data_IF_370367008126
#
_entry.id   IF_370367008126
#
_cell.length_a   1.000
_cell.length_b   1.000
_cell.length_c   1.000
_cell.angle_alpha   90.00
_cell.angle_beta   90.00
_cell.angle_gamma   90.00
#
_symmetry.space_group_name_H-M   'P 1'
#
loop_
_entity.id
_entity.type
_entity.pdbx_description
1 polymer ?
2 non-polymer ?
3 non-polymer ?
4 water ?
#
# COMPACT_ATOMS: atom_id res chain seq x y z
N UNK A 42 3.86 -9.75 22.66
CA UNK A 42 2.61 -9.40 21.98
C UNK A 42 1.61 -8.66 22.86
N UNK A 43 0.64 -7.97 22.23
CA UNK A 43 -0.41 -7.23 22.92
C UNK A 43 -1.77 -7.86 22.62
N UNK A 44 -2.69 -7.83 23.58
CA UNK A 44 -4.01 -8.43 23.39
C UNK A 44 -4.83 -7.60 22.41
N UNK A 45 -5.64 -8.20 21.53
CA UNK A 45 -6.51 -7.37 20.67
C UNK A 45 -7.92 -7.85 20.97
N UNK A 46 -8.90 -6.95 21.29
CA UNK A 46 -8.84 -5.47 21.28
C UNK A 46 -7.90 -4.94 22.36
N UNK A 47 -7.03 -3.96 22.00
CA UNK A 47 -6.08 -3.35 22.93
C UNK A 47 -6.60 -1.99 23.37
N UNK A 48 -6.42 -1.64 24.64
CA UNK A 48 -6.78 -0.33 25.13
C UNK A 48 -5.49 0.38 25.43
N UNK A 49 -5.18 1.49 24.73
CA UNK A 49 -3.97 2.29 25.01
C UNK A 49 -4.48 3.50 25.84
N UNK A 50 -4.20 3.59 27.17
CA UNK A 50 -4.69 4.76 27.92
C UNK A 50 -4.09 6.06 27.41
N UNK A 51 -4.86 7.14 27.46
CA UNK A 51 -4.41 8.48 27.10
C UNK A 51 -4.79 9.38 28.30
N UNK A 52 -4.12 9.20 29.46
CA UNK A 52 -4.44 10.04 30.63
C UNK A 52 -4.20 11.51 30.28
N UNK A 53 -5.22 12.33 30.46
CA UNK A 53 -5.10 13.73 30.06
C UNK A 53 -5.36 13.94 28.58
N UNK A 54 -5.89 12.90 27.94
CA UNK A 54 -6.30 12.94 26.56
C UNK A 54 -5.23 13.21 25.53
N UNK A 55 -5.65 13.59 24.34
CA UNK A 55 -4.72 13.87 23.26
C UNK A 55 -4.28 15.32 23.37
N UNK A 56 -3.06 15.60 22.94
CA UNK A 56 -2.55 16.97 22.97
C UNK A 56 -1.66 17.17 21.75
N UNK A 57 -1.69 18.36 21.13
CA UNK A 57 -0.85 18.56 19.94
C UNK A 57 0.61 18.18 20.16
N UNK A 58 1.22 17.57 19.12
CA UNK A 58 2.57 17.01 19.10
C UNK A 58 2.64 15.64 19.81
N UNK A 59 1.48 15.02 20.11
CA UNK A 59 1.46 13.64 20.65
C UNK A 59 1.58 12.71 19.45
N UNK A 60 2.57 11.83 19.46
CA UNK A 60 2.76 10.87 18.38
C UNK A 60 2.47 9.49 18.90
N UNK A 61 1.43 8.86 18.38
CA UNK A 61 1.06 7.52 18.78
C UNK A 61 1.64 6.59 17.73
N UNK A 62 2.31 5.51 18.16
CA UNK A 62 2.87 4.53 17.22
C UNK A 62 2.28 3.19 17.55
N UNK A 63 1.76 2.49 16.52
CA UNK A 63 1.22 1.13 16.68
C UNK A 63 1.99 0.23 15.75
N UNK A 64 2.48 -0.90 16.25
CA UNK A 64 3.19 -1.88 15.41
C UNK A 64 2.45 -3.19 15.51
N UNK A 65 2.23 -3.83 14.36
CA UNK A 65 1.56 -5.11 14.32
C UNK A 65 1.66 -5.79 12.98
N UNK A 66 0.78 -6.77 12.75
CA UNK A 66 0.65 -7.48 11.48
C UNK A 66 -0.82 -7.65 11.17
N UNK A 67 -1.20 -7.45 9.90
CA UNK A 67 -2.59 -7.67 9.51
C UNK A 67 -2.75 -9.21 9.41
N UNK A 68 -3.87 -9.77 9.91
CA UNK A 68 -4.07 -11.22 9.83
C UNK A 68 -4.16 -11.69 8.38
N UNK A 69 -3.81 -12.97 8.08
CA UNK A 69 -3.83 -13.44 6.67
C UNK A 69 -5.13 -13.31 5.89
N UNK A 70 -6.31 -13.29 6.53
CA UNK A 70 -7.56 -13.15 5.75
C UNK A 70 -8.42 -12.07 6.38
N UNK A 71 -7.80 -10.90 6.53
CA UNK A 71 -8.40 -9.74 7.19
C UNK A 71 -9.59 -9.15 6.47
N UNK A 72 -10.60 -8.78 7.26
CA UNK A 72 -11.80 -8.11 6.78
C UNK A 72 -11.82 -6.64 7.22
N UNK A 73 -11.44 -6.31 8.46
CA UNK A 73 -11.46 -4.90 8.85
C UNK A 73 -10.58 -4.62 10.05
N UNK A 74 -10.24 -3.36 10.22
CA UNK A 74 -9.41 -2.91 11.34
C UNK A 74 -10.07 -1.67 11.89
N UNK A 75 -9.89 -1.38 13.17
CA UNK A 75 -10.42 -0.11 13.69
C UNK A 75 -9.55 0.48 14.81
N UNK A 76 -9.38 1.81 14.78
CA UNK A 76 -8.76 2.57 15.86
C UNK A 76 -9.92 3.45 16.35
N UNK A 77 -10.16 3.50 17.66
CA UNK A 77 -11.24 4.29 18.25
C UNK A 77 -10.72 5.24 19.35
N UNK A 78 -10.62 6.53 19.03
CA UNK A 78 -10.23 7.54 20.03
C UNK A 78 -11.51 7.83 20.80
N UNK A 79 -11.61 7.32 22.02
CA UNK A 79 -12.82 7.42 22.80
C UNK A 79 -12.85 8.55 23.84
N UNK A 80 -14.01 9.19 24.01
CA UNK A 80 -14.27 10.20 25.05
C UNK A 80 -15.44 9.59 25.81
N UNK A 81 -15.14 8.67 26.73
CA UNK A 81 -16.17 7.89 27.43
C UNK A 81 -16.67 6.84 26.43
N UNK A 82 -17.99 6.81 26.15
CA UNK A 82 -18.56 5.90 25.14
C UNK A 82 -18.64 6.60 23.76
N UNK A 83 -18.46 7.93 23.69
CA UNK A 83 -18.40 8.61 22.39
C UNK A 83 -17.08 8.26 21.75
N UNK A 84 -17.01 8.37 20.40
CA UNK A 84 -15.78 8.08 19.68
C UNK A 84 -15.47 9.37 18.96
N UNK A 85 -14.49 10.12 19.48
CA UNK A 85 -14.10 11.38 18.86
C UNK A 85 -13.58 11.10 17.45
N UNK A 86 -12.85 9.99 17.24
CA UNK A 86 -12.28 9.70 15.91
C UNK A 86 -12.21 8.20 15.75
N UNK A 87 -12.97 7.71 14.76
CA UNK A 87 -13.04 6.29 14.41
C UNK A 87 -12.33 6.16 13.05
N UNK A 88 -11.28 5.35 12.94
CA UNK A 88 -10.51 5.18 11.70
C UNK A 88 -10.73 3.74 11.32
N UNK A 89 -11.46 3.51 10.24
CA UNK A 89 -11.83 2.14 9.92
C UNK A 89 -11.50 1.68 8.50
N UNK A 90 -10.31 1.08 8.29
CA UNK A 90 -10.05 0.40 7.03
C UNK A 90 -10.96 -0.83 6.87
N UNK A 91 -11.71 -0.87 5.77
CA UNK A 91 -12.61 -1.98 5.42
C UNK A 91 -11.98 -2.63 4.20
N UNK A 92 -11.58 -3.89 4.30
CA UNK A 92 -10.96 -4.59 3.17
C UNK A 92 -12.01 -4.84 2.08
N UNK A 93 -13.31 -4.88 2.46
CA UNK A 93 -14.31 -5.04 1.43
C UNK A 93 -15.63 -4.41 1.85
N UNK A 94 -15.90 -3.19 1.38
CA UNK A 94 -17.17 -2.53 1.52
C UNK A 94 -17.74 -2.40 0.10
N UNK A 95 -18.91 -3.00 -0.20
CA UNK A 95 -19.48 -3.00 -1.58
C UNK A 95 -18.41 -3.43 -2.60
N UNK A 96 -17.62 -4.46 -2.26
CA UNK A 96 -16.58 -5.01 -3.14
C UNK A 96 -15.41 -4.05 -3.38
N UNK A 97 -15.19 -3.04 -2.51
CA UNK A 97 -14.09 -2.08 -2.69
C UNK A 97 -13.35 -1.91 -1.38
N UNK A 98 -12.06 -1.57 -1.46
CA UNK A 98 -11.23 -1.32 -0.28
C UNK A 98 -11.45 0.15 0.03
N UNK A 99 -11.71 0.48 1.29
CA UNK A 99 -12.00 1.87 1.66
C UNK A 99 -11.66 2.09 3.10
N UNK A 100 -11.23 3.31 3.47
CA UNK A 100 -11.02 3.67 4.86
C UNK A 100 -12.14 4.64 5.20
N UNK A 101 -12.96 4.31 6.20
CA UNK A 101 -14.06 5.18 6.62
C UNK A 101 -13.66 5.81 7.96
N UNK A 102 -13.81 7.12 8.07
CA UNK A 102 -13.51 7.83 9.29
C UNK A 102 -14.74 8.56 9.73
N UNK A 103 -15.04 8.49 11.06
CA UNK A 103 -16.23 9.16 11.58
C UNK A 103 -16.12 9.42 13.09
N UNK A 104 -17.12 10.14 13.63
CA UNK A 104 -17.26 10.49 15.05
C UNK A 104 -18.63 10.00 15.48
N UNK A 105 -18.71 9.38 16.65
CA UNK A 105 -19.95 8.91 17.20
C UNK A 105 -20.18 9.72 18.45
N UNK A 106 -21.32 10.42 18.53
CA UNK A 106 -21.66 11.22 19.70
C UNK A 106 -23.05 10.84 20.12
N UNK A 107 -23.24 10.48 21.39
CA UNK A 107 -24.57 10.13 21.92
C UNK A 107 -25.25 9.01 21.09
N UNK A 108 -24.49 7.92 20.81
CA UNK A 108 -24.91 6.72 20.07
C UNK A 108 -25.06 6.88 18.54
N UNK A 109 -24.92 8.10 17.97
CA UNK A 109 -25.17 8.31 16.54
C UNK A 109 -23.92 8.68 15.79
N UNK A 110 -23.72 8.07 14.61
CA UNK A 110 -22.57 8.36 13.77
C UNK A 110 -22.85 9.62 12.98
N UNK A 111 -21.83 10.42 12.77
CA UNK A 111 -21.99 11.65 11.99
C UNK A 111 -21.69 11.39 10.52
N UNK A 112 -21.19 12.39 9.82
CA UNK A 112 -20.80 12.48 8.41
C UNK A 112 -19.52 11.70 8.20
N UNK A 113 -19.60 10.69 7.35
CA UNK A 113 -18.44 9.85 7.08
C UNK A 113 -17.43 10.56 6.17
N UNK A 114 -16.16 10.31 6.39
CA UNK A 114 -15.07 10.81 5.57
C UNK A 114 -14.49 9.55 4.97
N UNK A 115 -14.44 9.48 3.65
CA UNK A 115 -14.04 8.26 2.97
C UNK A 115 -12.85 8.48 2.11
N UNK A 116 -12.02 7.45 1.98
CA UNK A 116 -10.90 7.53 1.07
C UNK A 116 -10.51 6.15 0.54
N UNK A 117 -10.17 6.11 -0.78
CA UNK A 117 -9.85 4.86 -1.45
C UNK A 117 -8.38 4.45 -1.37
N UNK A 118 -7.45 5.39 -1.02
CA UNK A 118 -6.03 5.00 -0.88
C UNK A 118 -6.01 4.05 0.31
N UNK A 119 -5.51 2.82 0.11
CA UNK A 119 -5.57 1.75 1.11
C UNK A 119 -4.25 0.98 1.16
N UNK A 120 -3.36 1.29 2.13
CA UNK A 120 -2.04 0.67 2.15
C UNK A 120 -1.91 -0.65 2.91
N UNK A 121 -2.95 -1.07 3.65
CA UNK A 121 -2.88 -2.30 4.44
C UNK A 121 -2.98 -3.48 3.53
N UNK A 122 -2.24 -4.55 3.87
CA UNK A 122 -2.23 -5.77 3.07
C UNK A 122 -2.35 -6.94 4.01
N UNK A 123 -3.21 -7.91 3.68
CA UNK A 123 -3.40 -9.10 4.50
C UNK A 123 -2.07 -9.84 4.74
N UNK A 124 -1.86 -10.30 5.96
CA UNK A 124 -0.67 -11.06 6.33
C UNK A 124 0.63 -10.29 6.43
N UNK A 125 0.62 -8.95 6.25
CA UNK A 125 1.85 -8.17 6.24
C UNK A 125 2.00 -7.25 7.44
N UNK A 126 3.26 -7.02 7.88
CA UNK A 126 3.47 -6.14 9.04
C UNK A 126 3.11 -4.71 8.73
N UNK A 127 2.69 -3.96 9.75
CA UNK A 127 2.34 -2.56 9.51
C UNK A 127 2.86 -1.71 10.66
N UNK A 128 2.93 -0.41 10.39
CA UNK A 128 3.25 0.59 11.40
C UNK A 128 2.23 1.69 11.18
N UNK A 129 1.37 1.95 12.15
CA UNK A 129 0.46 3.08 12.02
C UNK A 129 1.03 4.15 12.95
N UNK A 130 1.03 5.39 12.49
CA UNK A 130 1.41 6.51 13.31
C UNK A 130 0.25 7.48 13.26
N UNK A 131 -0.17 7.99 14.42
CA UNK A 131 -1.23 9.00 14.49
C UNK A 131 -0.55 10.20 15.16
N UNK A 132 -0.38 11.32 14.44
CA UNK A 132 0.19 12.54 15.04
C UNK A 132 -0.96 13.49 15.35
N UNK A 133 -1.10 13.88 16.62
CA UNK A 133 -2.17 14.80 17.00
C UNK A 133 -1.69 16.20 16.70
N UNK A 134 -2.40 16.90 15.83
CA UNK A 134 -2.06 18.27 15.45
C UNK A 134 -3.13 19.20 16.04
N UNK A 135 -2.88 20.51 16.09
CA UNK A 135 -3.87 21.40 16.72
C UNK A 135 -5.31 21.29 16.19
N UNK A 136 -5.50 21.16 14.87
CA UNK A 136 -6.87 21.07 14.30
C UNK A 136 -7.21 19.72 13.68
N UNK A 137 -6.28 18.73 13.72
CA UNK A 137 -6.59 17.41 13.15
C UNK A 137 -5.70 16.32 13.69
N UNK A 138 -6.09 15.06 13.41
CA UNK A 138 -5.23 13.91 13.64
C UNK A 138 -4.62 13.65 12.26
N UNK A 139 -3.31 13.42 12.20
CA UNK A 139 -2.62 13.06 10.95
C UNK A 139 -2.44 11.56 11.06
N UNK A 140 -2.67 10.78 9.99
CA UNK A 140 -2.46 9.33 10.03
C UNK A 140 -1.45 8.96 8.96
N UNK A 141 -0.43 8.17 9.32
CA UNK A 141 0.58 7.68 8.37
C UNK A 141 0.69 6.19 8.55
N UNK A 142 0.79 5.42 7.45
CA UNK A 142 0.91 3.95 7.51
C UNK A 142 2.24 3.57 6.83
N UNK A 143 3.10 2.84 7.53
CA UNK A 143 4.41 2.42 6.99
C UNK A 143 5.26 3.59 6.52
N UNK A 144 5.31 4.67 7.34
CA UNK A 144 6.05 5.92 7.06
C UNK A 144 5.51 6.76 5.91
N UNK A 145 4.29 6.47 5.41
CA UNK A 145 3.69 7.22 4.32
C UNK A 145 2.41 7.88 4.85
N UNK A 146 2.29 9.20 4.70
CA UNK A 146 1.06 9.89 5.13
C UNK A 146 -0.14 9.31 4.38
N UNK A 147 -1.21 9.05 5.12
CA UNK A 147 -2.42 8.47 4.55
C UNK A 147 -3.56 9.49 4.48
N UNK A 148 -3.91 10.06 5.64
CA UNK A 148 -5.03 11.00 5.71
C UNK A 148 -4.98 11.83 6.98
N UNK A 149 -5.84 12.82 7.08
CA UNK A 149 -6.02 13.56 8.31
C UNK A 149 -7.50 13.58 8.58
N UNK A 150 -7.84 13.79 9.84
CA UNK A 150 -9.24 13.87 10.27
C UNK A 150 -9.33 15.07 11.16
N UNK A 151 -10.08 16.11 10.72
CA UNK A 151 -10.21 17.32 11.54
C UNK A 151 -10.94 17.03 12.82
N UNK A 152 -10.54 17.72 13.91
CA UNK A 152 -11.17 17.50 15.20
C UNK A 152 -12.61 17.99 15.16
N UNK A 153 -13.55 17.12 15.53
CA UNK A 153 -14.97 17.46 15.68
C UNK A 153 -15.16 17.69 17.16
N UNK A 154 -14.65 16.76 17.97
CA UNK A 154 -14.61 16.91 19.43
C UNK A 154 -13.38 17.79 19.67
N UNK A 155 -13.60 19.07 20.06
CA UNK A 155 -12.52 20.05 20.26
C UNK A 155 -11.94 20.06 21.68
N UNK A 156 -12.61 19.43 22.67
CA UNK A 156 -12.05 19.29 24.04
C UNK A 156 -11.17 18.08 23.97
N UNK A 157 -9.94 18.25 23.50
CA UNK A 157 -9.00 17.13 23.29
C UNK A 157 -8.63 16.37 24.55
N UNK A 158 -8.54 17.06 25.69
CA UNK A 158 -8.15 16.41 26.94
C UNK A 158 -9.16 15.34 27.43
N UNK A 159 -10.42 15.37 26.94
CA UNK A 159 -11.42 14.37 27.32
C UNK A 159 -11.34 13.07 26.46
N UNK A 160 -10.53 13.06 25.38
CA UNK A 160 -10.34 11.87 24.53
C UNK A 160 -9.29 11.02 25.27
N UNK A 161 -9.74 10.23 26.26
CA UNK A 161 -8.87 9.53 27.21
C UNK A 161 -8.49 8.06 26.92
N UNK A 162 -8.93 7.46 25.82
CA UNK A 162 -8.57 6.06 25.54
C UNK A 162 -8.47 5.86 24.06
N UNK A 163 -7.52 5.03 23.60
CA UNK A 163 -7.45 4.61 22.20
C UNK A 163 -7.71 3.10 22.12
N UNK A 164 -8.86 2.72 21.58
CA UNK A 164 -9.21 1.30 21.39
C UNK A 164 -8.62 0.85 20.07
N UNK A 165 -7.95 -0.30 20.02
CA UNK A 165 -7.34 -0.81 18.79
C UNK A 165 -7.92 -2.21 18.61
N UNK A 166 -8.77 -2.43 17.58
CA UNK A 166 -9.47 -3.69 17.35
C UNK A 166 -9.41 -4.16 15.92
N UNK A 167 -9.95 -5.34 15.66
CA UNK A 167 -10.04 -5.92 14.33
C UNK A 167 -9.06 -7.02 14.01
N UNK A 168 -8.88 -7.27 12.72
CA UNK A 168 -8.14 -8.42 12.20
C UNK A 168 -6.63 -8.18 12.15
N UNK A 169 -6.00 -8.02 13.34
CA UNK A 169 -4.57 -7.74 13.43
C UNK A 169 -3.94 -8.47 14.60
N UNK A 170 -2.61 -8.61 14.55
CA UNK A 170 -1.78 -9.08 15.64
C UNK A 170 -1.04 -7.80 16.03
N UNK A 171 -0.87 -7.51 17.32
CA UNK A 171 -0.24 -6.28 17.79
C UNK A 171 1.01 -6.56 18.65
N UNK A 172 2.14 -5.85 18.35
CA UNK A 172 3.43 -5.99 19.07
C UNK A 172 3.80 -4.75 19.91
N UNK A 173 3.26 -3.56 19.58
CA UNK A 173 3.60 -2.34 20.33
C UNK A 173 2.52 -1.27 20.11
N UNK A 174 2.20 -0.52 21.16
CA UNK A 174 1.23 0.60 21.08
C UNK A 174 1.62 1.55 22.20
N UNK A 175 1.96 2.77 21.85
CA UNK A 175 2.40 3.72 22.84
C UNK A 175 2.37 5.10 22.25
N UNK A 176 2.66 6.11 23.07
CA UNK A 176 2.78 7.45 22.52
C UNK A 176 3.92 8.19 23.14
N UNK A 177 4.47 9.13 22.39
CA UNK A 177 5.48 10.01 22.93
C UNK A 177 5.22 11.40 22.41
N UNK A 178 5.36 12.37 23.28
CA UNK A 178 5.20 13.76 22.92
C UNK A 178 6.44 14.15 22.13
N UNK A 179 6.31 14.77 20.94
CA UNK A 179 7.47 15.12 20.08
C UNK A 179 7.65 16.63 19.89
N UNK B 42 17.68 -18.46 -7.14
CA UNK B 42 16.35 -19.03 -7.40
C UNK B 42 15.34 -18.46 -6.40
N UNK B 43 14.47 -17.57 -6.84
CA UNK B 43 13.44 -16.92 -6.02
C UNK B 43 12.09 -17.52 -6.41
N UNK B 44 11.16 -17.70 -5.47
CA UNK B 44 9.87 -18.31 -5.83
C UNK B 44 9.01 -17.33 -6.58
N UNK B 45 8.33 -17.76 -7.68
CA UNK B 45 7.43 -16.89 -8.43
C UNK B 45 5.99 -17.37 -8.12
N UNK B 46 5.01 -16.49 -7.82
CA UNK B 46 5.10 -15.01 -7.81
C UNK B 46 6.03 -14.49 -6.72
N UNK B 47 6.90 -13.52 -7.05
CA UNK B 47 7.87 -12.97 -6.10
C UNK B 47 7.40 -11.57 -5.69
N UNK B 48 7.53 -11.25 -4.41
CA UNK B 48 7.19 -9.92 -3.92
C UNK B 48 8.48 -9.22 -3.61
N UNK B 49 8.73 -8.08 -4.26
CA UNK B 49 9.93 -7.30 -3.94
C UNK B 49 9.44 -6.10 -3.17
N UNK B 50 9.77 -5.99 -1.87
CA UNK B 50 9.31 -4.81 -1.12
C UNK B 50 9.95 -3.51 -1.61
N UNK B 51 9.18 -2.42 -1.54
CA UNK B 51 9.65 -1.07 -1.90
C UNK B 51 9.29 -0.19 -0.70
N UNK B 52 9.96 -0.39 0.47
CA UNK B 52 9.63 0.45 1.65
C UNK B 52 9.89 1.92 1.32
N UNK B 53 8.88 2.75 1.51
CA UNK B 53 8.98 4.16 1.12
C UNK B 53 8.72 4.38 -0.35
N UNK B 54 8.19 3.36 -1.01
CA UNK B 54 7.79 3.41 -2.40
C UNK B 54 8.86 3.69 -3.42
N UNK B 55 8.44 4.07 -4.62
CA UNK B 55 9.35 4.36 -5.70
C UNK B 55 9.80 5.80 -5.59
N UNK B 56 11.02 6.09 -6.00
CA UNK B 56 11.61 7.45 -5.92
C UNK B 56 12.37 7.66 -7.21
N UNK B 57 12.36 8.87 -7.82
CA UNK B 57 13.17 9.09 -9.01
C UNK B 57 14.64 8.70 -8.81
N UNK B 58 15.23 8.09 -9.85
CA UNK B 58 16.58 7.55 -9.88
C UNK B 58 16.66 6.17 -9.20
N UNK B 59 15.51 5.53 -8.89
CA UNK B 59 15.48 4.16 -8.37
C UNK B 59 15.59 3.24 -9.58
N UNK B 60 16.58 2.36 -9.58
CA UNK B 60 16.77 1.43 -10.67
C UNK B 60 16.48 0.03 -10.16
N UNK B 61 15.44 -0.58 -10.67
CA UNK B 61 15.06 -1.95 -10.29
C UNK B 61 15.63 -2.87 -11.35
N UNK B 62 16.23 -3.98 -10.94
CA UNK B 62 16.79 -4.95 -11.90
C UNK B 62 16.20 -6.30 -11.61
N UNK B 63 15.66 -6.98 -12.63
CA UNK B 63 15.13 -8.34 -12.47
C UNK B 63 15.90 -9.26 -13.41
N UNK B 64 16.46 -10.35 -12.87
CA UNK B 64 17.18 -11.31 -13.71
C UNK B 64 16.46 -12.62 -13.61
N UNK B 65 16.30 -13.26 -14.76
CA UNK B 65 15.66 -14.56 -14.81
C UNK B 65 15.71 -15.20 -16.18
N UNK B 66 14.88 -16.22 -16.36
CA UNK B 66 14.76 -16.93 -17.62
C UNK B 66 13.28 -17.11 -17.93
N UNK B 67 12.89 -16.91 -19.19
CA UNK B 67 11.50 -17.14 -19.58
C UNK B 67 11.35 -18.67 -19.69
N UNK B 68 10.23 -19.23 -19.17
CA UNK B 68 10.00 -20.68 -19.25
C UNK B 68 9.92 -21.16 -20.72
N UNK B 69 10.26 -22.44 -21.01
CA UNK B 69 10.26 -22.91 -22.41
C UNK B 69 8.95 -22.78 -23.22
N UNK B 70 7.78 -22.75 -22.58
CA UNK B 70 6.54 -22.60 -23.37
C UNK B 70 5.67 -21.52 -22.75
N UNK B 71 6.28 -20.35 -22.58
CA UNK B 71 5.69 -19.20 -21.93
C UNK B 71 4.50 -18.61 -22.65
N UNK B 72 3.49 -18.24 -21.86
CA UNK B 72 2.29 -17.57 -22.34
C UNK B 72 2.28 -16.09 -21.90
N UNK B 73 2.66 -15.77 -20.65
CA UNK B 73 2.64 -14.36 -20.26
C UNK B 73 3.51 -14.08 -19.04
N UNK B 74 3.87 -12.82 -18.87
CA UNK B 74 4.69 -12.38 -17.75
C UNK B 74 4.04 -11.14 -17.20
N UNK B 75 4.21 -10.84 -15.91
CA UNK B 75 3.69 -9.58 -15.39
C UNK B 75 4.55 -9.00 -14.27
N UNK B 76 4.73 -7.66 -14.29
CA UNK B 76 5.36 -6.91 -13.20
C UNK B 76 4.19 -6.03 -12.73
N UNK B 77 3.96 -5.98 -11.40
CA UNK B 77 2.90 -5.19 -10.82
C UNK B 77 3.42 -4.25 -9.72
N UNK B 78 3.51 -2.95 -10.02
CA UNK B 78 3.90 -1.95 -9.02
C UNK B 78 2.62 -1.67 -8.25
N UNK B 79 2.51 -2.18 -7.02
CA UNK B 79 1.30 -2.09 -6.23
C UNK B 79 1.27 -0.97 -5.17
N UNK B 80 0.09 -0.36 -4.96
CA UNK B 80 -0.20 0.59 -3.87
C UNK B 80 -1.34 -0.10 -3.15
N UNK B 81 -1.00 -0.99 -2.24
CA UNK B 81 -2.01 -1.80 -1.57
C UNK B 81 -2.50 -2.80 -2.59
N UNK B 82 -3.82 -2.83 -2.90
CA UNK B 82 -4.39 -3.71 -3.92
C UNK B 82 -4.45 -2.99 -5.29
N UNK B 83 -4.28 -1.65 -5.34
CA UNK B 83 -4.24 -0.94 -6.62
C UNK B 83 -2.93 -1.27 -7.28
N UNK B 84 -2.86 -1.16 -8.62
CA UNK B 84 -1.64 -1.43 -9.36
C UNK B 84 -1.35 -0.13 -10.07
N UNK B 85 -0.36 0.62 -9.54
CA UNK B 85 0.02 1.88 -10.16
C UNK B 85 0.54 1.63 -11.58
N UNK B 86 1.27 0.53 -11.79
CA UNK B 86 1.84 0.23 -13.13
C UNK B 86 1.91 -1.27 -13.30
N UNK B 87 1.16 -1.75 -14.29
CA UNK B 87 1.09 -3.17 -14.64
C UNK B 87 1.80 -3.29 -16.01
N UNK B 88 2.85 -4.11 -16.11
CA UNK B 88 3.62 -4.28 -17.36
C UNK B 88 3.41 -5.70 -17.74
N UNK B 89 2.66 -5.94 -18.82
CA UNK B 89 2.29 -7.30 -19.15
C UNK B 89 2.61 -7.76 -20.56
N UNK B 90 3.81 -8.35 -20.77
CA UNK B 90 4.08 -9.05 -22.04
C UNK B 90 3.16 -10.27 -22.21
N UNK B 91 2.40 -10.31 -23.30
CA UNK B 91 1.51 -11.42 -23.65
C UNK B 91 2.13 -12.06 -24.88
N UNK B 92 2.52 -13.33 -24.79
CA UNK B 92 3.13 -14.02 -25.93
C UNK B 92 2.09 -14.25 -27.01
N UNK B 93 0.80 -14.29 -26.64
CA UNK B 93 -0.22 -14.46 -27.67
C UNK B 93 -1.53 -13.82 -27.22
N UNK B 94 -1.80 -12.61 -27.69
CA UNK B 94 -3.07 -11.95 -27.54
C UNK B 94 -3.65 -11.81 -28.95
N UNK B 95 -4.82 -12.43 -29.23
CA UNK B 95 -5.41 -12.41 -30.59
C UNK B 95 -4.35 -12.83 -31.65
N UNK B 96 -3.55 -13.86 -31.31
CA UNK B 96 -2.53 -14.39 -32.20
C UNK B 96 -1.37 -13.42 -32.46
N UNK B 97 -1.13 -12.44 -31.58
CA UNK B 97 -0.04 -11.48 -31.75
C UNK B 97 0.74 -11.32 -30.44
N UNK B 98 2.01 -10.94 -30.53
CA UNK B 98 2.89 -10.67 -29.37
C UNK B 98 2.64 -9.24 -29.03
N UNK B 99 2.41 -8.94 -27.76
CA UNK B 99 2.13 -7.55 -27.39
C UNK B 99 2.46 -7.35 -25.96
N UNK B 100 2.89 -6.12 -25.58
CA UNK B 100 3.11 -5.77 -24.18
C UNK B 100 1.99 -4.80 -23.84
N UNK B 101 1.17 -5.12 -22.85
CA UNK B 101 0.06 -4.26 -22.43
C UNK B 101 0.45 -3.64 -21.10
N UNK B 102 0.30 -2.33 -20.98
CA UNK B 102 0.60 -1.61 -19.76
C UNK B 102 -0.63 -0.89 -19.30
N UNK B 103 -0.93 -0.97 -17.98
CA UNK B 103 -2.11 -0.30 -17.45
C UNK B 103 -2.00 -0.04 -15.94
N UNK B 104 -3.01 0.67 -15.39
CA UNK B 104 -3.14 1.00 -13.98
C UNK B 104 -4.52 0.51 -13.53
N UNK B 105 -4.58 -0.11 -12.36
CA UNK B 105 -5.82 -0.60 -11.82
C UNK B 105 -6.05 0.20 -10.55
N UNK B 106 -7.19 0.90 -10.46
CA UNK B 106 -7.52 1.68 -9.27
C UNK B 106 -8.92 1.29 -8.86
N UNK B 107 -9.10 0.94 -7.59
CA UNK B 107 -10.41 0.58 -7.06
C UNK B 107 -11.10 -0.54 -7.89
N UNK B 108 -10.34 -1.62 -8.18
CA UNK B 108 -10.76 -2.81 -8.93
C UNK B 108 -10.91 -2.65 -10.46
N UNK B 109 -10.78 -1.44 -11.02
CA UNK B 109 -11.04 -1.23 -12.45
C UNK B 109 -9.79 -0.84 -13.20
N UNK B 110 -9.59 -1.46 -14.38
CA UNK B 110 -8.45 -1.15 -15.23
C UNK B 110 -8.74 0.11 -16.01
N UNK B 111 -7.73 0.92 -16.24
CA UNK B 111 -7.90 2.15 -17.01
C UNK B 111 -7.60 1.92 -18.47
N UNK B 112 -7.13 3.01 -19.11
CA UNK B 112 -6.74 3.06 -20.53
C UNK B 112 -5.46 2.24 -20.77
N UNK B 113 -5.52 1.23 -21.65
CA UNK B 113 -4.35 0.40 -21.94
C UNK B 113 -3.35 1.10 -22.86
N UNK B 114 -2.05 0.86 -22.63
CA UNK B 114 -0.97 1.38 -23.45
C UNK B 114 -0.38 0.12 -24.06
N UNK B 115 -0.33 0.05 -25.38
CA UNK B 115 0.09 -1.17 -26.04
C UNK B 115 1.29 -0.94 -26.91
N UNK B 116 2.11 -1.98 -27.04
CA UNK B 116 3.23 -1.90 -27.95
C UNK B 116 3.63 -3.27 -28.50
N UNK B 117 3.98 -3.32 -29.80
CA UNK B 117 4.29 -4.57 -30.48
C UNK B 117 5.78 -4.98 -30.41
N UNK B 118 6.70 -4.05 -30.04
CA UNK B 118 8.11 -4.43 -29.90
C UNK B 118 8.13 -5.39 -28.72
N UNK B 119 8.64 -6.62 -28.93
CA UNK B 119 8.56 -7.69 -27.94
C UNK B 119 9.88 -8.46 -27.88
N UNK B 120 10.76 -8.15 -26.90
CA UNK B 120 12.09 -8.77 -26.89
C UNK B 120 12.21 -10.09 -26.13
N UNK B 121 11.17 -10.51 -25.40
CA UNK B 121 11.22 -11.73 -24.61
C UNK B 121 11.11 -12.93 -25.53
N UNK B 122 11.85 -14.00 -25.20
CA UNK B 122 11.86 -15.23 -25.99
C UNK B 122 11.73 -16.41 -25.07
N UNK B 123 10.88 -17.36 -25.39
CA UNK B 123 10.69 -18.56 -24.58
C UNK B 123 12.02 -19.31 -24.34
N UNK B 124 12.24 -19.76 -23.12
CA UNK B 124 13.43 -20.51 -22.75
C UNK B 124 14.72 -19.74 -22.66
N UNK B 125 14.71 -18.41 -22.84
CA UNK B 125 15.94 -17.60 -22.86
C UNK B 125 16.09 -16.68 -21.66
N UNK B 126 17.34 -16.43 -21.21
CA UNK B 126 17.55 -15.56 -20.06
C UNK B 126 17.19 -14.11 -20.38
N UNK B 127 16.75 -13.37 -19.37
CA UNK B 127 16.42 -11.97 -19.58
C UNK B 127 16.93 -11.10 -18.44
N UNK B 128 17.00 -9.81 -18.70
CA UNK B 128 17.30 -8.81 -17.69
C UNK B 128 16.29 -7.71 -17.90
N UNK B 129 15.42 -7.43 -16.93
CA UNK B 129 14.50 -6.30 -17.07
C UNK B 129 15.04 -5.22 -16.15
N UNK B 130 15.08 -3.99 -16.61
CA UNK B 130 15.46 -2.87 -15.78
C UNK B 130 14.31 -1.90 -15.82
N UNK B 131 13.87 -1.42 -14.65
CA UNK B 131 12.81 -0.40 -14.58
C UNK B 131 13.47 0.79 -13.90
N UNK B 132 13.64 1.91 -14.61
CA UNK B 132 14.21 3.12 -13.99
C UNK B 132 13.06 4.07 -13.67
N UNK B 133 12.92 4.45 -12.39
CA UNK B 133 11.85 5.36 -12.00
C UNK B 133 12.34 6.77 -12.30
N UNK B 134 11.63 7.47 -13.17
CA UNK B 134 11.98 8.85 -13.53
C UNK B 134 10.91 9.77 -12.93
N UNK B 135 11.15 11.09 -12.85
CA UNK B 135 10.16 11.96 -12.21
C UNK B 135 8.74 11.86 -12.74
N UNK B 136 8.54 11.74 -14.06
CA UNK B 136 7.17 11.67 -14.65
C UNK B 136 6.84 10.31 -15.29
N UNK B 137 7.77 9.33 -15.27
CA UNK B 137 7.46 8.01 -15.86
C UNK B 137 8.35 6.92 -15.33
N UNK B 138 7.98 5.67 -15.64
CA UNK B 138 8.83 4.51 -15.43
C UNK B 138 9.45 4.28 -16.79
N UNK B 139 10.77 4.07 -16.90
CA UNK B 139 11.39 3.68 -18.18
C UNK B 139 11.62 2.18 -18.03
N UNK B 140 11.40 1.41 -19.09
CA UNK B 140 11.62 -0.03 -19.06
C UNK B 140 12.65 -0.38 -20.13
N UNK B 141 13.67 -1.17 -19.78
CA UNK B 141 14.67 -1.65 -20.72
C UNK B 141 14.79 -3.16 -20.53
N UNK B 142 14.89 -3.93 -21.63
CA UNK B 142 15.02 -5.40 -21.56
C UNK B 142 16.34 -5.77 -22.23
N UNK B 143 17.20 -6.53 -21.54
CA UNK B 143 18.52 -6.93 -22.07
C UNK B 143 19.36 -5.74 -22.54
N UNK B 144 19.40 -4.67 -21.72
CA UNK B 144 20.14 -3.43 -21.99
C UNK B 144 19.59 -2.58 -23.14
N UNK B 145 18.38 -2.87 -23.66
CA UNK B 145 17.79 -2.11 -24.75
C UNK B 145 16.51 -1.47 -24.23
N UNK B 146 16.38 -0.14 -24.40
CA UNK B 146 15.15 0.54 -23.97
C UNK B 146 13.94 -0.05 -24.71
N UNK B 147 12.87 -0.31 -23.97
CA UNK B 147 11.67 -0.92 -24.53
C UNK B 147 10.54 0.11 -24.59
N UNK B 148 10.17 0.68 -23.44
CA UNK B 148 9.04 1.60 -23.35
C UNK B 148 9.08 2.43 -22.11
N UNK B 149 8.20 3.44 -22.08
CA UNK B 149 8.02 4.32 -20.91
C UNK B 149 6.56 4.31 -20.55
N UNK B 150 6.23 4.42 -19.23
CA UNK B 150 4.84 4.47 -18.79
C UNK B 150 4.73 5.68 -17.89
N UNK B 151 3.97 6.70 -18.30
CA UNK B 151 3.84 7.92 -17.46
C UNK B 151 3.12 7.61 -16.18
N UNK B 152 3.52 8.28 -15.08
CA UNK B 152 2.91 8.05 -13.79
C UNK B 152 1.47 8.52 -13.82
N UNK B 153 0.53 7.66 -13.46
CA UNK B 153 -0.89 7.99 -13.29
C UNK B 153 -1.07 8.20 -11.80
N UNK B 154 -0.54 7.28 -11.01
CA UNK B 154 -0.50 7.41 -9.55
C UNK B 154 0.72 8.30 -9.30
N UNK B 155 0.50 9.57 -8.90
CA UNK B 155 1.57 10.55 -8.70
C UNK B 155 2.17 10.55 -7.28
N UNK B 156 1.50 9.93 -6.29
CA UNK B 156 2.06 9.80 -4.93
C UNK B 156 2.94 8.57 -4.99
N UNK B 157 4.17 8.74 -5.46
CA UNK B 157 5.10 7.62 -5.67
C UNK B 157 5.48 6.85 -4.42
N UNK B 158 5.58 7.54 -3.28
CA UNK B 158 5.96 6.89 -2.02
C UNK B 158 4.95 5.83 -1.54
N UNK B 159 3.69 5.86 -2.03
CA UNK B 159 2.67 4.87 -1.65
C UNK B 159 2.74 3.56 -2.51
N UNK B 160 3.57 3.54 -3.59
CA UNK B 160 3.74 2.36 -4.44
C UNK B 160 4.79 1.51 -3.70
N UNK B 161 4.33 0.72 -2.72
CA UNK B 161 5.20 0.01 -1.77
C UNK B 161 5.58 -1.45 -2.07
N UNK B 162 5.20 -2.02 -3.21
CA UNK B 162 5.57 -3.43 -3.51
C UNK B 162 5.67 -3.63 -5.01
N UNK B 163 6.57 -4.53 -5.46
CA UNK B 163 6.65 -4.95 -6.87
C UNK B 163 6.38 -6.45 -6.91
N UNK B 164 5.25 -6.82 -7.50
CA UNK B 164 4.87 -8.22 -7.68
C UNK B 164 5.43 -8.68 -9.01
N UNK B 165 6.05 -9.83 -9.05
CA UNK B 165 6.66 -10.35 -10.27
C UNK B 165 6.05 -11.73 -10.45
N UNK B 166 5.27 -11.93 -11.51
CA UNK B 166 4.57 -13.20 -11.74
C UNK B 166 4.67 -13.66 -13.17
N UNK B 167 4.11 -14.83 -13.43
CA UNK B 167 4.04 -15.40 -14.77
C UNK B 167 5.03 -16.50 -15.09
N UNK B 168 5.20 -16.75 -16.39
CA UNK B 168 5.96 -17.88 -16.91
C UNK B 168 7.46 -17.64 -16.95
N UNK B 169 8.09 -17.48 -15.75
CA UNK B 169 9.52 -17.21 -15.67
C UNK B 169 10.16 -17.95 -14.50
N UNK B 170 11.49 -18.09 -14.55
CA UNK B 170 12.33 -18.57 -13.46
C UNK B 170 13.05 -17.30 -13.08
N UNK B 171 13.11 -16.98 -11.79
CA UNK B 171 13.69 -15.75 -11.30
C UNK B 171 14.97 -16.06 -10.51
N UNK B 172 16.05 -15.34 -10.81
CA UNK B 172 17.36 -15.47 -10.17
C UNK B 172 17.66 -14.29 -9.25
N UNK B 173 17.25 -13.04 -9.61
CA UNK B 173 17.53 -11.84 -8.81
C UNK B 173 16.43 -10.78 -9.01
N UNK B 174 16.08 -10.06 -7.95
CA UNK B 174 15.10 -8.97 -8.01
C UNK B 174 15.51 -7.98 -6.91
N UNK B 175 15.90 -6.75 -7.28
CA UNK B 175 16.37 -5.79 -6.27
C UNK B 175 16.36 -4.40 -6.85
N UNK B 176 16.68 -3.41 -6.03
CA UNK B 176 16.78 -2.07 -6.57
C UNK B 176 17.93 -1.33 -5.94
N UNK B 177 18.48 -0.36 -6.68
CA UNK B 177 19.54 0.49 -6.20
C UNK B 177 19.23 1.90 -6.64
N UNK B 178 19.37 2.87 -5.76
CA UNK B 178 19.22 4.27 -6.12
C UNK B 178 20.47 4.66 -6.90
N UNK B 179 20.32 5.28 -8.09
CA UNK B 179 21.48 5.65 -8.94
C UNK B 179 21.66 7.17 -9.12
X LIG C 1 -14.23 -2.95 13.37
X LIG C 1 -24.61 3.24 10.31
X LIG C 1 -23.56 3.28 9.39
X LIG C 1 -16.43 -2.94 15.11
X LIG C 1 -15.45 -3.91 15.23
X LIG C 1 -25.18 4.45 10.79
X LIG C 1 -24.69 5.69 10.36
X LIG C 1 -23.62 5.69 9.47
X LIG C 1 -23.06 4.52 8.95
X LIG C 1 -25.14 1.91 10.84
X LIG C 1 -16.27 -1.96 14.12
X LIG C 1 -15.18 -1.95 13.24
X LIG C 1 -24.22 1.25 11.50
X LIG C 1 -25.54 1.09 9.92
X LIG C 1 -26.16 1.96 11.69
X LIG C 1 -22.92 7.17 9.03
X LIG C 1 -22.90 2.12 8.90
X LIG C 1 -23.19 1.38 7.75
X LIG C 1 -24.33 1.71 6.84
X LIG C 1 -21.75 1.54 9.44
X LIG C 1 -21.38 0.50 8.64
X LIG C 1 -22.25 0.40 7.62
X LIG C 1 -21.01 2.04 10.63
X LIG C 1 -20.27 0.90 11.40
X LIG C 1 -21.18 -0.05 11.89
X LIG C 1 -19.48 1.58 12.54
X LIG C 1 -18.53 2.71 11.98
X LIG C 1 -17.59 2.20 11.03
X LIG C 1 -19.44 3.69 11.18
X LIG C 1 -18.66 4.84 10.47
X LIG C 1 -19.62 5.72 9.95
X LIG C 1 -20.10 2.98 10.14
X LIG C 1 -18.66 0.61 13.31
X LIG C 1 -18.89 0.38 14.65
X LIG C 1 -18.06 -0.51 15.10
X LIG C 1 -17.25 -0.92 14.02
X LIG C 1 -17.63 -0.18 12.88
X LIG C 1 -15.61 -4.89 16.09
X LIG C 1 -14.33 -3.90 14.36
X LIG C 1 -13.08 -4.92 14.58
X LIG C 1 -13.24 -3.02 12.53
X LIG C 1 -17.30 -2.96 15.77
X LIG C 1 -26.02 4.44 11.49
X LIG C 1 -25.12 6.63 10.70
X LIG C 1 -22.26 4.56 8.21
X LIG C 1 -15.06 -1.19 12.47
X LIG C 1 -24.60 2.76 6.87
X LIG C 1 -25.22 1.14 7.10
X LIG C 1 -24.07 1.47 5.81
X LIG C 1 -21.74 2.51 11.29
X LIG C 1 -19.62 0.34 10.73
X LIG C 1 -21.82 0.40 12.49
X LIG C 1 -20.18 2.02 13.26
X LIG C 1 -18.05 3.25 12.80
X LIG C 1 -16.72 2.08 11.49
X LIG C 1 -20.17 4.12 11.86
X LIG C 1 -17.94 5.31 11.12
X LIG C 1 -18.13 4.46 9.60
X LIG C 1 -20.22 5.22 9.34
X LIG C 1 -17.21 -0.20 11.88
X LIG D 1 -2.80 -11.06 -19.42
X LIG E 1 -0.10 -12.43 -15.70
X LIG E 1 -10.48 -6.28 -18.68
X LIG E 1 -9.41 -6.23 -19.59
X LIG E 1 -2.37 -12.50 -14.05
X LIG E 1 -1.39 -13.47 -13.93
X LIG E 1 -11.03 -5.10 -18.14
X LIG E 1 -10.52 -3.84 -18.54
X LIG E 1 -9.45 -3.81 -19.44
X LIG E 1 -8.88 -4.98 -19.97
X LIG E 1 -11.08 -7.62 -18.30
X LIG E 1 -2.19 -11.48 -15.00
X LIG E 1 -1.06 -11.44 -15.85
X LIG E 1 -10.18 -8.31 -17.63
X LIG E 1 -11.44 -8.36 -19.32
X LIG E 1 -12.20 -7.62 -17.55
X LIG E 1 -8.81 -2.32 -19.93
X LIG E 1 -8.71 -7.37 -20.12
X LIG E 1 -8.97 -8.12 -21.30
X LIG E 1 -10.01 -7.78 -22.29
X LIG E 1 -7.58 -7.90 -19.58
X LIG E 1 -7.17 -8.92 -20.37
X LIG E 1 -8.02 -9.08 -21.40
X LIG E 1 -6.84 -7.38 -18.40
X LIG E 1 -6.11 -8.52 -17.61
X LIG E 1 -7.00 -9.47 -17.13
X LIG E 1 -5.30 -7.84 -16.48
X LIG E 1 -4.35 -6.74 -17.07
X LIG E 1 -3.44 -7.32 -18.02
X LIG E 1 -5.24 -5.77 -17.87
X LIG E 1 -4.49 -4.59 -18.51
X LIG E 1 -5.47 -3.75 -19.08
X LIG E 1 -5.86 -6.49 -18.93
X LIG E 1 -4.50 -8.83 -15.75
X LIG E 1 -4.73 -9.08 -14.42
X LIG E 1 -3.96 -10.01 -14.03
X LIG E 1 -3.16 -10.43 -15.10
X LIG E 1 -3.50 -9.67 -16.19
X LIG E 1 -1.57 -14.47 -13.09
X LIG E 1 -0.24 -13.42 -14.76
X LIG E 1 0.97 -14.51 -14.57
X LIG E 1 0.93 -12.43 -16.50
X LIG E 1 -3.26 -12.54 -13.42
X LIG E 1 -11.85 -5.12 -17.43
X LIG E 1 -10.95 -2.91 -18.15
X LIG E 1 -8.07 -4.91 -20.71
X LIG E 1 -0.94 -10.66 -16.59
X LIG E 1 -10.06 -6.71 -22.47
X LIG E 1 -11.00 -8.10 -21.95
X LIG E 1 -9.82 -8.29 -23.24
X LIG E 1 -7.56 -6.88 -17.76
X LIG E 1 -5.47 -9.09 -18.28
X LIG E 1 -7.67 -9.03 -16.54
X LIG E 1 -5.98 -7.40 -15.76
X LIG E 1 -3.86 -6.19 -16.26
X LIG E 1 -2.56 -7.39 -17.58
X LIG E 1 -5.99 -5.37 -17.19
X LIG E 1 -3.83 -4.10 -17.80
X LIG E 1 -3.89 -4.93 -19.35
X LIG E 1 -6.02 -4.27 -19.72
X LIG E 1 -3.10 -9.68 -17.20
#
# INVERSE_FOLDING_TARGET
GAPAPGVYPGPPSGPGAYPSSGQPSATGAYPATGHMGAPAGPLIVPYNLPLPGGVVPRMLITILGTVKPNANRIALDFQRGNDVAFHFNPRFNENNRRVIVCNTKLDNNWGREERQSVFPFESGKPFKIQVLVEPDHFKVAVNDAHLLQYNHRVKKLNEISKLGISGDIDLTSASYTMI
GAPAPGVYPGPPSGPGAYPSSGQPSATGAYPATGHMGAPAGPLIVPYNLPLPGGVVPRMLITILGTVKPNANRIALDFQRGNDVAFHFNPRFNENNRRVIVCNTKLDNNWGREERQSVFPFESGKPFKIQVLVEPDHFKVAVNDAHLLQYNHRVKKLNEISKLGISGDIDLTSASYTMI
A1L0Q C13 C18 C17 C16 C15 C19 C20 C21 C22 C23 C11 C12 F4 F2 F3 CL1 N5 C1 C C2 N1 N C3 C8 O3 C7 C6 O2 C4 C5 O1 O N2 N4 N3 C10 C9 F1 C14 CL F H15 H16 H17 H18 H14 H7 H5 H6 H H4 H12 H3 H2 H11 H1 H9 H8 H10 H13
CL CL
A1L0Q C13 C18 C17 C16 C15 C19 C20 C21 C22 C23 C11 C12 F4 F2 F3 CL1 N5 C1 C C2 N1 N C3 C8 O3 C7 C6 O2 C4 C5 O1 O N2 N4 N3 C10 C9 F1 C14 CL F H15 H16 H17 H18 H14 H7 H5 H6 H H4 H12 H3 H2 H11 H1 H9 H8 H10 H13
#
